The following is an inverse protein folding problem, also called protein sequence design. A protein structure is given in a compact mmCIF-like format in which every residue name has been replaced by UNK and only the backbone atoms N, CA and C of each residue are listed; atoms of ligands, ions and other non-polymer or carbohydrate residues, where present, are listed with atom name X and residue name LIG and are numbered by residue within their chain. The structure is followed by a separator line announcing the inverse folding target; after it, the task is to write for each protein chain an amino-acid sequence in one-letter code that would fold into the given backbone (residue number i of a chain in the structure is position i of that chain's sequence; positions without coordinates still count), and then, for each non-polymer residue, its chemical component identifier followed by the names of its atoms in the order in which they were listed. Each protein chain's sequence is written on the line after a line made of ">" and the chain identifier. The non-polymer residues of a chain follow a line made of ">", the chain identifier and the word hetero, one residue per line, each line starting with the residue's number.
data_IF_330601375652
#
_entry.id   IF_330601375652
#
_cell.length_a   1.000
_cell.length_b   1.000
_cell.length_c   1.000
_cell.angle_alpha   90.00
_cell.angle_beta   90.00
_cell.angle_gamma   90.00
#
_symmetry.space_group_name_H-M   'P 1'
#
loop_
_entity.id
_entity.type
_entity.pdbx_description
1 polymer ?
#
# COMPACT_ATOMS: atom_id res chain seq x y z
N UNK A 1 0.40 26.60 -1.35
CA UNK A 1 -0.10 25.71 -0.26
C UNK A 1 0.46 24.47 -0.55
N UNK A 2 1.17 24.24 1.05
CA UNK A 2 1.96 22.67 1.12
C UNK A 2 0.83 22.07 1.46
N UNK A 3 1.07 20.68 0.64
CA UNK A 3 0.44 19.54 1.11
C UNK A 3 1.03 18.86 1.76
N UNK A 4 0.93 19.32 2.88
CA UNK A 4 0.71 18.46 4.35
C UNK A 4 1.12 17.40 4.31
N UNK A 5 1.78 16.29 4.04
CA UNK A 5 2.03 14.73 4.24
C UNK A 5 1.24 14.27 4.92
N UNK A 6 -0.19 14.17 4.69
CA UNK A 6 -1.04 12.77 5.63
C UNK A 6 -0.46 11.59 6.00
N UNK A 7 0.74 11.06 4.95
CA UNK A 7 1.24 9.69 5.30
C UNK A 7 2.68 9.83 6.58
N UNK A 8 2.33 10.82 7.17
CA UNK A 8 2.93 10.57 8.55
C UNK A 8 2.38 10.84 9.81
N UNK A 9 0.80 10.51 9.54
CA UNK A 9 -0.14 10.70 10.77
C UNK A 9 -0.87 9.27 10.80
N UNK A 10 -0.39 8.43 9.56
CA UNK A 10 -1.92 7.02 9.48
C UNK A 10 -1.37 6.24 11.11
N UNK A 11 -2.51 6.23 11.86
CA UNK A 11 -2.38 5.23 12.89
C UNK A 11 -2.91 3.63 12.11
N UNK A 12 -2.33 2.72 13.01
CA UNK A 12 -2.59 1.24 12.68
C UNK A 12 -3.83 0.99 12.01
N UNK A 13 -3.87 0.14 11.02
CA UNK A 13 -4.98 -0.37 10.25
C UNK A 13 -5.77 1.62 9.69
N UNK A 14 -5.45 2.48 9.82
CA UNK A 14 -6.19 3.11 8.64
C UNK A 14 -5.06 3.35 7.40
N UNK A 15 -5.96 3.69 6.23
CA UNK A 15 -5.53 4.05 5.23
C UNK A 15 -6.30 5.36 4.43
N UNK A 16 -5.56 5.61 3.53
CA UNK A 16 -6.08 6.79 2.73
C UNK A 16 -5.72 6.69 1.27
N UNK A 17 -7.06 6.88 0.62
CA UNK A 17 -7.05 6.88 -1.12
C UNK A 17 -6.97 8.56 -1.67
N UNK A 18 -5.73 8.49 -2.47
CA UNK A 18 -5.29 9.86 -2.70
C UNK A 18 -5.96 10.29 -4.50
N UNK A 19 -6.11 10.95 -4.61
CA UNK A 19 -6.79 11.33 -5.92
C UNK A 19 -5.85 10.76 -7.11
N UNK A 20 -4.68 10.55 -7.16
CA UNK A 20 -3.82 10.40 -8.31
C UNK A 20 -3.94 8.40 -8.14
N UNK A 21 -4.87 7.65 -7.51
CA UNK A 21 -5.38 6.40 -7.19
C UNK A 21 -4.55 5.88 -7.08
N UNK A 22 -3.18 6.37 -6.01
CA UNK A 22 -2.20 6.39 -4.89
C UNK A 22 -3.60 5.72 -3.77
N UNK A 23 -2.91 4.59 -3.05
CA UNK A 23 -3.65 4.33 -1.42
C UNK A 23 -2.35 4.59 -0.59
N UNK A 24 -1.97 5.12 0.71
CA UNK A 24 -1.50 4.66 1.71
C UNK A 24 -1.97 4.07 3.13
N UNK A 25 -1.74 3.03 3.55
CA UNK A 25 -1.77 2.78 4.68
C UNK A 25 -0.77 2.59 5.56
N UNK A 26 -1.65 1.97 7.14
CA UNK A 26 -0.56 2.05 7.88
C UNK A 26 -1.16 1.12 8.72
N UNK A 27 -0.68 -0.68 8.34
CA UNK A 27 -1.32 -1.93 8.75
C UNK A 27 -1.46 -1.99 10.30
N UNK A 28 -2.16 -3.46 10.63
CA UNK A 28 -2.47 -3.31 11.83
C UNK A 28 -0.66 -3.60 12.88
N UNK A 29 0.10 -4.32 12.35
CA UNK A 29 1.17 -3.98 13.25
C UNK A 29 2.19 -2.83 12.64
N UNK A 30 1.38 -1.68 12.45
CA UNK A 30 2.46 -0.44 12.60
C UNK A 30 2.64 -0.42 11.46
N UNK A 31 3.13 -1.06 10.54
CA UNK A 31 4.13 -1.07 8.54
C UNK A 31 3.36 0.09 7.68
N UNK A 32 4.03 0.53 7.15
CA UNK A 32 3.68 1.29 6.09
C UNK A 32 3.39 0.55 4.85
N UNK A 33 1.86 0.48 4.16
CA UNK A 33 1.41 -0.46 2.77
C UNK A 33 1.27 0.96 1.51
N UNK A 34 2.07 0.51 0.69
CA UNK A 34 1.86 2.05 -0.24
C UNK A 34 1.31 0.98 -1.71
N UNK A 35 0.31 1.74 -2.32
CA UNK A 35 -0.34 0.42 -3.07
C UNK A 35 -0.33 2.18 -4.68
N UNK A 36 0.28 1.67 -5.77
CA UNK A 36 0.45 2.39 -6.73
C UNK A 36 0.29 2.28 -7.90
N UNK A 37 -0.09 3.08 -8.74
CA UNK A 37 0.02 2.45 -10.54
C UNK A 37 1.56 2.66 -10.79
N UNK A 38 1.74 2.03 -11.81
CA UNK A 38 3.06 1.42 -12.04
C UNK A 38 2.95 2.74 -13.33
N UNK A 39 4.21 3.49 -13.39
CA UNK A 39 4.45 4.97 -14.74
C UNK A 39 4.99 4.01 -15.92
N UNK A 40 6.07 3.06 -16.06
CA UNK A 40 6.41 2.69 -17.16
C UNK A 40 6.01 1.53 -17.57
N UNK A 41 5.49 0.61 -16.79
CA UNK A 41 4.78 -0.43 -17.45
C UNK A 41 3.06 -0.47 -17.37
N UNK A 42 2.65 -1.05 -17.53
CA UNK A 42 0.83 -1.75 -17.73
C UNK A 42 0.56 -1.97 -16.60
N UNK A 43 -0.01 -1.77 -15.27
CA UNK A 43 -0.52 -2.24 -13.91
C UNK A 43 -0.39 -1.42 -13.11
N UNK A 44 0.21 -1.93 -11.58
CA UNK A 44 -0.18 -1.43 -10.17
C UNK A 44 1.10 -2.24 -9.28
N UNK A 45 1.41 -1.43 -8.30
CA UNK A 45 2.45 -2.24 -7.34
C UNK A 45 1.60 -2.49 -6.19
N UNK A 46 2.21 -2.84 -5.28
CA UNK A 46 1.91 -2.91 -3.56
C UNK A 46 3.02 -3.23 -3.30
N UNK A 47 3.74 -2.16 -1.82
CA UNK A 47 4.50 -2.80 -1.06
C UNK A 47 4.43 -2.29 0.07
N UNK A 48 5.32 -3.25 1.13
CA UNK A 48 5.05 -2.77 2.87
C UNK A 48 6.46 -2.57 2.71
N UNK A 49 6.62 -1.80 3.98
CA UNK A 49 7.57 -1.22 4.60
C UNK A 49 7.81 -2.27 5.61
N UNK A 50 8.23 -3.25 5.31
CA UNK A 50 8.24 -4.20 6.53
C UNK A 50 9.81 -5.68 5.87
N UNK A 51 10.16 -6.17 6.93
CA UNK A 51 11.38 -7.56 6.09
C UNK A 51 10.18 -8.58 6.06
N UNK A 52 10.95 -9.27 4.72
CA UNK A 52 10.16 -10.47 4.08
C UNK A 52 9.46 -11.24 5.30
N UNK A 53 8.58 -11.14 5.19
CA UNK A 53 7.78 -12.65 6.47
C UNK A 53 7.80 -13.77 5.45
N UNK A 54 8.01 -14.72 5.91
CA UNK A 54 7.73 -16.05 5.23
C UNK A 54 6.22 -16.21 4.60
N UNK A 55 5.18 -16.00 4.96
CA UNK A 55 3.53 -15.88 4.19
C UNK A 55 3.10 -14.63 4.00
N UNK A 56 3.65 -13.89 3.64
CA UNK A 56 3.02 -12.32 2.63
C UNK A 56 4.16 -11.54 2.24
N UNK A 57 4.21 -11.47 0.87
CA UNK A 57 5.04 -10.85 0.08
C UNK A 57 5.32 -9.27 0.54
N UNK A 58 6.44 -8.64 0.37
CA UNK A 58 6.75 -7.06 0.48
C UNK A 58 6.14 -6.84 -0.53
N UNK A 59 6.40 -7.13 -1.62
CA UNK A 59 6.12 -6.40 -2.90
C UNK A 59 4.62 -7.77 -3.76
N UNK A 60 3.71 -7.02 -4.49
CA UNK A 60 3.34 -7.40 -5.43
C UNK A 60 2.99 -6.62 -6.61
N UNK A 61 3.20 -7.17 -7.54
CA UNK A 61 2.87 -6.65 -8.75
C UNK A 61 1.87 -7.20 -9.56
N UNK A 62 1.04 -6.62 -10.08
CA UNK A 62 -0.25 -6.96 -10.84
C UNK A 62 -0.70 -6.03 -12.27
N UNK A 63 -1.23 -6.77 -13.16
CA UNK A 63 -1.81 -5.94 -14.39
C UNK A 63 -3.71 -5.27 -13.83
N UNK A 64 -4.06 -5.82 -12.75
CA UNK A 64 -5.54 -5.76 -12.44
C UNK A 64 -5.92 -4.78 -10.90
N UNK A 65 -6.16 -3.79 -11.36
CA UNK A 65 -6.59 -3.12 -9.95
C UNK A 65 -7.42 -3.97 -8.66
N UNK A 66 -8.11 -4.96 -9.35
CA UNK A 66 -9.15 -5.89 -7.77
C UNK A 66 -7.67 -6.05 -7.44
N UNK A 67 -6.51 -7.41 -8.09
CA UNK A 67 -5.99 -7.78 -7.42
C UNK A 67 -4.78 -7.55 -6.77
N UNK A 68 -4.30 -5.68 -7.17
CA UNK A 68 -3.48 -4.44 -6.19
C UNK A 68 -4.64 -4.20 -5.25
N UNK A 69 -5.73 -4.22 -5.32
CA UNK A 69 -6.76 -4.41 -4.11
C UNK A 69 -6.55 -5.00 -2.71
N UNK A 70 -6.92 -6.27 -3.58
CA UNK A 70 -6.99 -7.53 -2.68
C UNK A 70 -5.44 -7.31 -1.81
N UNK A 71 -4.48 -7.20 -2.64
CA UNK A 71 -3.24 -7.77 -2.18
C UNK A 71 -2.87 -6.44 -0.87
N UNK A 72 -3.17 -4.93 -1.11
CA UNK A 72 -3.07 -4.26 -0.13
C UNK A 72 -3.91 -4.09 0.77
N UNK A 73 -5.34 -4.92 1.03
CA UNK A 73 -5.84 -4.99 2.16
C UNK A 73 -5.03 -5.99 2.80
N UNK A 74 -5.25 -7.32 2.01
CA UNK A 74 -3.91 -8.42 2.59
C UNK A 74 -2.80 -7.56 3.19
N UNK A 75 -1.65 -7.27 2.83
CA UNK A 75 -1.08 -6.70 3.80
C UNK A 75 -1.32 -5.64 4.89
N UNK A 76 -2.47 -4.97 4.81
CA UNK A 76 -2.95 -3.97 5.96
C UNK A 76 -3.32 -5.00 6.96
N UNK A 77 -3.70 -5.72 6.81
CA UNK A 77 -4.10 -6.89 7.95
C UNK A 77 -2.63 -7.70 8.46
N UNK A 78 -1.95 -8.52 7.86
CA UNK A 78 -1.12 -9.30 8.00
C UNK A 78 0.17 -8.54 8.79
N UNK A 79 0.55 -7.90 8.28
CA UNK A 79 1.91 -6.67 9.04
C UNK A 79 1.31 -5.97 9.79
#
# INVERSE_FOLDING_TARGET
>A
MAGKSETGSLTPGQSVARDNGERIGCSTGGRRVLMRRRTTTPGFVVTVDARADLEVPTETITSHWEVATAAFDRMMKHY
#
